data_IF_718187838622
#
_entry.id   IF_718187838622
#
_cell.length_a   1.000
_cell.length_b   1.000
_cell.length_c   1.000
_cell.angle_alpha   90.00
_cell.angle_beta   90.00
_cell.angle_gamma   90.00
#
_symmetry.space_group_name_H-M   'P 1'
#
loop_
_entity.id
_entity.type
_entity.pdbx_description
1 polymer ?
#
# COMPACT_ATOMS: atom_id res chain seq x y z
N UNK A 1 -0.73 -6.34 13.94
CA UNK A 1 -0.10 -6.85 12.99
C UNK A 1 1.09 -6.12 13.40
N UNK A 2 2.65 -6.71 12.77
CA UNK A 2 4.04 -6.29 13.45
C UNK A 2 4.71 -6.55 11.65
N UNK A 3 4.60 -5.65 10.97
CA UNK A 3 5.53 -5.09 9.82
C UNK A 3 7.10 -5.47 10.33
N UNK A 4 7.69 -5.62 10.97
CA UNK A 4 9.17 -4.79 11.34
C UNK A 4 10.26 -6.26 10.56
N UNK A 5 9.49 -7.28 10.41
CA UNK A 5 10.22 -8.19 9.46
C UNK A 5 10.31 -7.82 7.75
N UNK A 6 9.73 -6.56 7.07
CA UNK A 6 10.22 -5.93 6.09
C UNK A 6 10.61 -4.91 6.43
N UNK A 7 11.89 -5.00 5.30
CA UNK A 7 12.08 -3.55 4.94
C UNK A 7 11.78 -2.13 4.75
N UNK A 8 10.86 -2.36 3.77
CA UNK A 8 9.89 -1.88 3.61
C UNK A 8 8.32 -1.83 3.12
N UNK A 9 7.72 -1.19 2.76
CA UNK A 9 5.98 -1.62 2.49
C UNK A 9 5.32 -0.33 1.78
N UNK A 10 4.38 -0.76 0.81
CA UNK A 10 3.71 0.41 0.22
C UNK A 10 2.41 0.12 0.60
N UNK A 11 2.03 1.29 1.61
CA UNK A 11 0.71 1.35 1.87
C UNK A 11 -0.49 1.77 1.13
N UNK A 12 -1.59 0.91 0.72
CA UNK A 12 -2.38 1.41 -0.19
C UNK A 12 -3.53 2.62 0.56
N UNK A 13 -4.14 3.10 0.00
CA UNK A 13 -4.94 4.71 0.14
C UNK A 13 -5.55 4.56 1.60
N UNK A 14 -6.62 3.07 1.08
CA UNK A 14 -7.25 2.66 2.06
C UNK A 14 -7.05 2.53 3.47
N UNK A 15 -5.90 2.11 3.54
CA UNK A 15 -5.08 1.94 4.80
C UNK A 15 -5.03 3.44 5.79
N UNK A 16 -4.84 4.49 5.42
CA UNK A 16 -4.71 6.13 5.62
C UNK A 16 -6.36 6.19 5.70
N UNK A 17 -7.18 5.67 4.70
CA UNK A 17 -8.60 6.50 5.06
C UNK A 17 -8.99 5.24 6.19
N UNK A 18 -8.96 4.72 6.66
CA UNK A 18 -9.52 3.44 7.90
C UNK A 18 -8.82 4.17 9.16
N UNK A 19 -7.71 4.41 8.95
CA UNK A 19 -7.04 4.94 10.27
C UNK A 19 -7.41 6.28 10.44
N UNK A 20 -7.69 6.76 10.01
CA UNK A 20 -8.69 8.16 9.54
C UNK A 20 -10.50 8.14 9.69
N UNK A 21 -10.89 6.66 10.59
CA UNK A 21 -12.11 6.44 10.21
C UNK A 21 -13.37 7.03 9.09
N UNK A 22 -12.50 6.99 7.64
CA UNK A 22 -13.33 7.56 6.28
C UNK A 22 -13.56 6.08 5.63
N UNK A 23 -13.35 4.92 6.28
CA UNK A 23 -14.28 3.87 6.09
C UNK A 23 -14.85 3.25 6.52
N UNK A 24 -16.30 3.10 6.03
CA UNK A 24 -17.37 3.26 7.36
C UNK A 24 -17.48 1.35 7.40
N UNK A 25 -17.00 0.38 6.00
CA UNK A 25 -17.04 -0.61 6.30
C UNK A 25 -16.07 -1.36 7.74
N UNK A 26 -15.22 -0.81 7.91
CA UNK A 26 -14.35 -1.19 8.37
C UNK A 26 -14.59 -0.92 10.24
N UNK A 27 -14.19 -2.28 10.58
CA UNK A 27 -14.46 -2.34 12.47
C UNK A 27 -13.38 -1.23 13.10
N UNK A 28 -13.81 -1.16 14.12
CA UNK A 28 -12.97 -0.64 15.07
C UNK A 28 -11.66 -1.37 15.25
N UNK A 29 -11.69 -2.37 15.37
CA UNK A 29 -10.81 -3.34 15.31
C UNK A 29 -9.22 -2.86 13.95
N UNK A 30 -9.96 -3.25 13.12
CA UNK A 30 -9.50 -2.50 11.88
C UNK A 30 -8.92 -1.23 11.81
N UNK A 31 -9.86 -0.11 11.90
CA UNK A 31 -9.06 0.70 12.71
C UNK A 31 -7.94 1.07 13.44
N UNK A 32 -7.94 0.11 14.20
CA UNK A 32 -6.80 0.18 15.04
C UNK A 32 -5.67 -0.22 15.06
N UNK A 33 -5.43 -1.48 13.68
CA UNK A 33 -4.76 -2.30 13.04
C UNK A 33 -4.10 -1.15 12.10
N UNK A 34 -4.81 0.00 11.64
CA UNK A 34 -4.43 0.61 10.30
C UNK A 34 -3.48 1.89 11.05
N UNK A 35 -4.24 2.71 12.34
CA UNK A 35 -3.25 3.27 12.93
C UNK A 35 -1.99 2.96 13.75
N UNK A 36 -1.86 1.58 14.28
CA UNK A 36 -0.94 1.28 14.50
C UNK A 36 0.36 0.77 13.26
N UNK A 37 -0.18 0.34 12.29
CA UNK A 37 0.72 0.12 10.97
C UNK A 37 1.55 1.76 10.64
N UNK A 38 0.82 2.81 10.55
CA UNK A 38 1.37 4.56 10.37
C UNK A 38 1.70 4.39 11.41
N UNK A 39 1.83 4.27 13.07
CA UNK A 39 2.66 4.61 14.34
C UNK A 39 4.23 4.05 13.58
N UNK A 40 4.18 2.39 13.21
CA UNK A 40 5.21 1.55 12.81
C UNK A 40 6.20 2.44 11.61
N UNK A 41 5.63 2.81 10.76
CA UNK A 41 6.28 3.50 9.73
C UNK A 41 6.82 4.71 10.04
N UNK A 42 6.04 5.41 10.80
CA UNK A 42 6.43 6.93 11.24
C UNK A 42 8.04 6.64 12.49
N UNK A 43 8.07 5.45 12.97
CA UNK A 43 9.42 5.02 13.64
C UNK A 43 10.30 4.07 12.56
N UNK A 44 10.17 4.42 11.32
CA UNK A 44 11.49 4.31 10.63
C UNK A 44 11.58 2.20 10.35
N UNK A 45 10.23 2.00 10.93
CA UNK A 45 10.55 0.32 11.02
C UNK A 45 9.24 -0.62 10.73
N UNK A 46 8.77 -1.31 9.37
CA UNK A 46 9.21 -0.55 7.86
C UNK A 46 9.39 0.99 7.47
N UNK A 47 10.33 0.99 6.47
CA UNK A 47 10.20 2.26 5.78
C UNK A 47 8.99 2.36 4.71
N UNK A 48 8.82 3.43 4.06
CA UNK A 48 7.14 3.86 3.06
C UNK A 48 8.37 3.52 2.00
N UNK A 49 7.73 2.81 0.74
CA UNK A 49 7.87 3.13 -0.41
C UNK A 49 7.09 3.63 -1.30
N UNK A 50 7.53 4.60 -2.20
CA UNK A 50 6.45 5.41 -3.16
C UNK A 50 7.03 5.38 -4.69
N UNK A 51 6.16 5.41 -5.18
CA UNK A 51 6.74 5.92 -6.94
C UNK A 51 7.84 7.43 -6.92
N UNK A 52 8.46 7.30 -7.62
CA UNK A 52 9.29 8.65 -8.00
C UNK A 52 8.37 10.05 -8.86
N UNK A 53 7.62 9.13 -9.66
CA UNK A 53 6.60 10.11 -10.52
C UNK A 53 5.48 10.84 -9.57
N UNK A 54 5.72 10.28 -8.14
CA UNK A 54 4.20 10.70 -7.20
C UNK A 54 3.15 10.60 -7.38
N UNK A 55 2.73 9.56 -8.27
CA UNK A 55 1.25 8.94 -8.40
C UNK A 55 0.43 8.62 -7.12
N UNK A 56 1.09 8.04 -6.13
CA UNK A 56 0.31 7.52 -4.90
C UNK A 56 0.57 8.54 -4.16
N UNK A 57 1.45 9.25 -4.05
CA UNK A 57 1.45 10.50 -3.14
C UNK A 57 0.24 11.67 -3.50
N UNK A 58 -0.01 11.56 -4.51
CA UNK A 58 -0.76 12.39 -5.16
C UNK A 58 -2.23 12.16 -4.77
N UNK A 59 -2.32 10.57 -5.15
CA UNK A 59 -3.67 10.17 -4.51
C UNK A 59 -4.01 10.33 -2.82
N UNK A 60 -3.00 9.98 -2.08
CA UNK A 60 -3.00 10.40 -0.78
C UNK A 60 -3.73 11.51 -0.78
N UNK A 61 -3.14 12.94 -0.61
CA UNK A 61 -3.29 14.59 -0.82
C UNK A 61 -4.56 14.57 -1.71
N UNK A 62 -5.22 13.85 -2.79
CA UNK A 62 -6.49 13.83 -3.22
C UNK A 62 -7.52 13.76 -2.11
N UNK A 63 -7.54 11.93 -1.51
CA UNK A 63 -8.27 11.57 -0.54
C UNK A 63 -8.07 12.50 0.67
N UNK A 64 -7.11 12.48 1.47
CA UNK A 64 -7.61 12.75 2.53
C UNK A 64 -7.39 14.42 2.82
N UNK A 65 -7.35 15.21 1.78
CA UNK A 65 -7.15 16.85 1.51
C UNK A 65 -8.52 17.46 2.00
N UNK A 66 -9.66 16.37 2.53
CA UNK A 66 -10.78 17.31 3.04
C UNK A 66 -11.15 16.89 4.30
N UNK A 67 -9.94 16.42 5.13
CA UNK A 67 -10.08 15.64 6.48
C UNK A 67 -8.69 15.90 7.36
N UNK A 68 -8.25 17.42 7.61
CA UNK A 68 -7.26 18.18 7.83
C UNK A 68 -6.93 17.34 9.01
N UNK A 69 -7.70 17.49 9.94
CA UNK A 69 -7.23 16.85 11.85
C UNK A 69 -7.61 15.04 11.61
N UNK A 70 -7.83 14.69 10.49
CA UNK A 70 -7.55 13.16 10.21
C UNK A 70 -5.94 12.45 10.93
N UNK A 71 -5.96 11.67 11.49
CA UNK A 71 -4.54 10.69 11.45
C UNK A 71 -3.90 10.16 10.00
N UNK A 72 -4.81 10.00 9.38
CA UNK A 72 -4.11 9.85 7.41
C UNK A 72 -2.90 11.28 6.95
N UNK A 73 -4.19 12.52 6.96
CA UNK A 73 -3.87 13.97 7.05
C UNK A 73 -2.48 14.59 7.45
N UNK A 74 -2.34 14.31 8.97
CA UNK A 74 -1.53 14.56 10.17
C UNK A 74 -0.03 13.28 9.45
N UNK A 75 -0.38 12.16 9.31
CA UNK A 75 0.71 11.43 8.69
C UNK A 75 1.12 12.34 7.91
N UNK A 76 0.72 12.71 6.47
CA UNK A 76 1.70 13.10 5.50
C UNK A 76 1.96 14.35 5.22
N UNK A 77 1.51 15.57 6.30
CA UNK A 77 1.63 16.70 6.37
C UNK A 77 2.89 17.00 7.44
N UNK A 78 2.82 15.74 8.28
CA UNK A 78 3.65 16.13 9.86
C UNK A 78 4.67 15.42 9.53
N UNK A 79 4.50 14.27 9.24
CA UNK A 79 5.36 13.11 9.25
C UNK A 79 6.91 13.08 8.22
N UNK A 80 5.62 12.96 6.52
CA UNK A 80 6.05 12.57 5.35
C UNK A 80 6.92 13.70 4.97
N UNK A 81 6.24 15.03 4.98
CA UNK A 81 7.03 15.82 4.10
C UNK A 81 8.32 16.16 4.84
N UNK A 82 8.29 15.47 6.90
CA UNK A 82 9.46 15.90 7.33
C UNK A 82 10.79 14.68 7.23
N UNK A 83 10.19 14.07 7.11
CA UNK A 83 11.27 12.43 6.70
C UNK A 83 11.51 12.25 5.34
N UNK A 84 10.98 12.77 4.37
CA UNK A 84 11.70 12.25 2.85
C UNK A 84 12.67 11.42 2.83
N UNK A 85 13.86 12.38 3.31
CA UNK A 85 14.91 11.61 3.13
C UNK A 85 15.16 9.95 3.33
N UNK A 86 14.26 9.36 4.21
CA UNK A 86 13.91 7.75 5.28
C UNK A 86 12.65 7.38 3.89
N UNK A 87 12.67 7.98 2.65
CA UNK A 87 11.12 6.95 2.08
C UNK A 87 11.87 6.44 0.79
N UNK A 88 11.70 4.88 0.46
CA UNK A 88 12.12 4.55 -0.52
C UNK A 88 11.33 4.89 -2.00
N UNK A 89 11.85 5.94 -3.34
CA UNK A 89 11.69 6.40 -3.98
C UNK A 89 12.02 4.99 -5.19
N UNK A 90 10.92 4.92 -6.18
CA UNK A 90 11.28 3.57 -6.98
C UNK A 90 10.33 4.04 -8.25
N UNK A 91 11.22 3.65 -9.28
CA UNK A 91 11.03 4.21 -10.77
C UNK A 91 9.72 3.08 -11.04
N UNK A 92 8.41 3.07 -11.59
CA UNK A 92 8.02 2.23 -11.86
C UNK A 92 7.24 2.64 -13.51
N UNK A 93 8.01 3.24 -13.97
CA UNK A 93 8.38 3.23 -15.62
C UNK A 93 6.67 3.81 -16.00
N UNK A 94 5.98 4.93 -15.59
CA UNK A 94 4.64 5.40 -15.99
C UNK A 94 4.71 4.99 -17.71
N UNK A 95 3.79 4.40 -18.38
CA UNK A 95 3.53 4.60 -20.01
C UNK A 95 2.08 5.13 -20.31
N UNK A 96 1.24 4.75 -19.33
CA UNK A 96 -0.50 5.26 -19.69
C UNK A 96 -1.05 5.25 -18.37
N UNK A 97 -1.12 6.03 -17.68
CA UNK A 97 -1.67 6.22 -15.98
C UNK A 97 -2.74 5.77 -16.02
N UNK A 98 -3.60 6.22 -17.26
CA UNK A 98 -5.27 6.65 -17.36
C UNK A 98 -5.70 4.93 -17.79
N UNK A 99 -4.55 4.26 -18.24
CA UNK A 99 -4.99 2.76 -18.18
C UNK A 99 -4.31 1.83 -17.32
N UNK A 100 -3.37 2.61 -16.53
CA UNK A 100 -2.41 1.37 -15.47
C UNK A 100 -1.77 0.95 -15.93
N UNK A 101 -0.99 0.97 -16.79
CA UNK A 101 -0.01 0.98 -17.60
C UNK A 101 1.48 1.31 -17.17
N UNK A 102 2.03 0.38 -16.31
CA UNK A 102 3.55 0.90 -15.61
C UNK A 102 4.76 -0.12 -16.13
N UNK A 103 5.89 0.23 -16.62
CA UNK A 103 6.84 -0.44 -17.45
C UNK A 103 7.54 -1.32 -16.81
N UNK A 104 7.12 -1.61 -15.60
CA UNK A 104 7.62 -2.40 -14.11
C UNK A 104 6.74 -3.78 -14.60
N UNK A 105 5.28 -3.94 -14.89
CA UNK A 105 4.45 -4.79 -14.86
C UNK A 105 4.33 -5.29 -15.72
N UNK A 106 4.14 -6.77 -16.26
CA UNK A 106 4.13 -7.28 -17.31
C UNK A 106 2.82 -6.54 -18.36
N UNK A 107 2.57 -6.61 -19.53
CA UNK A 107 1.64 -5.83 -20.12
C UNK A 107 0.16 -6.47 -19.96
N UNK A 108 -0.10 -7.67 -19.82
CA UNK A 108 -1.27 -8.42 -19.36
C UNK A 108 -1.24 -8.49 -17.91
N UNK A 109 -0.36 -8.29 -17.08
CA UNK A 109 -0.68 -8.29 -15.58
C UNK A 109 -2.07 -8.00 -15.28
N UNK A 110 -2.69 -8.57 -13.85
CA UNK A 110 -3.88 -7.75 -13.11
C UNK A 110 -4.84 -7.59 -14.19
N UNK A 111 -5.44 -8.20 -14.88
CA UNK A 111 -6.34 -8.11 -15.63
C UNK A 111 -7.36 -8.03 -14.95
N UNK A 112 -8.37 -7.49 -15.03
CA UNK A 112 -9.58 -7.11 -14.11
C UNK A 112 -9.69 -6.29 -13.10
N UNK A 113 -8.00 -6.62 -12.44
CA UNK A 113 -7.58 -5.27 -11.26
C UNK A 113 -8.11 -4.02 -11.38
N UNK A 114 -8.60 -2.65 -10.10
CA UNK A 114 -8.39 -1.64 -10.48
C UNK A 114 -7.21 -0.86 -11.16
N UNK A 115 -7.35 -0.41 -11.78
CA UNK A 115 -6.43 0.31 -12.69
C UNK A 115 -5.61 1.70 -12.15
N UNK A 116 -6.54 2.34 -11.18
CA UNK A 116 -6.11 2.99 -10.08
C UNK A 116 -5.18 2.64 -9.39
N UNK A 117 -5.28 1.20 -8.79
CA UNK A 117 -4.42 0.43 -7.43
C UNK A 117 -3.14 -0.26 -7.80
N UNK A 118 -2.91 -0.16 -9.53
CA UNK A 118 -1.57 -1.18 -10.38
C UNK A 118 -0.27 -0.20 -9.75
N UNK A 119 -0.84 0.98 -9.40
CA UNK A 119 0.38 1.61 -9.36
C UNK A 119 1.42 0.95 -7.69
N UNK A 120 0.04 0.85 -6.69
CA UNK A 120 0.87 -0.01 -5.57
C UNK A 120 1.27 -0.78 -5.95
N UNK A 121 0.72 -1.87 -6.78
CA UNK A 121 1.45 -3.12 -6.73
C UNK A 121 3.07 -3.34 -7.95
N UNK A 122 2.60 -1.88 -9.01
CA UNK A 122 4.03 -1.61 -9.67
C UNK A 122 5.26 -1.22 -9.07
N UNK A 123 5.24 -0.06 -7.74
CA UNK A 123 5.86 0.16 -6.33
C UNK A 123 6.68 -0.73 -5.72
N UNK A 124 5.76 -1.67 -5.18
CA UNK A 124 6.14 -3.15 -4.66
C UNK A 124 6.60 -3.83 -5.77
N UNK A 125 6.36 -4.21 -6.98
CA UNK A 125 7.71 -4.67 -7.69
C UNK A 125 8.93 -3.88 -7.78
N UNK A 126 8.92 -3.13 -8.15
CA UNK A 126 10.18 -1.96 -8.45
C UNK A 126 10.70 -2.06 -7.19
N UNK A 127 10.61 -1.81 -5.94
CA UNK A 127 10.97 -1.91 -4.68
C UNK A 127 11.27 -2.87 -4.02
N UNK A 128 11.10 -4.28 -4.06
CA UNK A 128 11.83 -5.31 -4.40
C UNK A 128 12.80 -5.72 -5.02
N UNK A 129 12.97 -5.30 -6.55
CA UNK A 129 13.69 -5.31 -7.13
C UNK A 129 15.18 -4.20 -6.98
N UNK A 130 15.03 -3.18 -6.18
CA UNK A 130 15.85 -2.49 -5.89
C UNK A 130 16.32 -2.68 -4.44
N UNK A 131 15.77 -3.37 -3.19
CA UNK A 131 16.20 -3.62 -2.18
C UNK A 131 16.89 -5.16 -2.14
N UNK A 132 16.14 -5.71 -3.33
CA UNK A 132 16.44 -7.67 -2.54
C UNK A 132 15.93 -8.12 -1.85
N UNK A 133 14.58 -7.65 -1.26
CA UNK A 133 14.02 -8.15 -0.28
C UNK A 133 12.80 -8.00 -0.56
N UNK A 134 11.70 -8.76 0.03
CA UNK A 134 10.44 -8.61 -0.05
C UNK A 134 9.07 -7.37 0.35
N UNK A 135 8.57 -6.98 -0.44
CA UNK A 135 8.00 -4.98 -0.04
C UNK A 135 6.42 -5.45 -0.56
N UNK A 136 5.92 -5.90 0.80
CA UNK A 136 4.44 -6.53 0.34
C UNK A 136 4.01 -4.76 -0.07
N UNK A 137 2.72 -4.88 -0.34
CA UNK A 137 1.59 -3.56 0.11
C UNK A 137 0.61 -4.00 0.88
N UNK A 138 0.26 -3.17 1.26
CA UNK A 138 -0.86 -3.61 3.01
C UNK A 138 -1.98 -2.20 2.74
N UNK A 139 -3.13 -3.58 2.36
CA UNK A 139 -4.23 -3.39 2.44
C UNK A 139 -5.17 -3.39 3.86
N UNK A 140 -6.25 -2.49 3.49
CA UNK A 140 -7.19 -2.58 5.08
C UNK A 140 -8.28 -3.32 4.55
N UNK A 141 -9.11 -2.49 3.70
CA UNK A 141 -10.33 -3.23 3.26
C UNK A 141 -11.43 -3.44 2.15
N UNK A 142 -10.20 -3.20 0.68
CA UNK A 142 -10.36 -3.04 -0.54
C UNK A 142 -10.25 -4.89 -1.00
N UNK A 143 -11.07 -5.39 -1.49
CA UNK A 143 -11.30 -6.50 -1.57
C UNK A 143 -11.16 -6.89 -3.31
N UNK A 144 -10.37 -6.07 -3.82
CA UNK A 144 -9.60 -6.40 -5.41
C UNK A 144 -8.75 -7.34 -5.04
N UNK A 145 -8.13 -6.73 -4.13
CA UNK A 145 -6.64 -7.41 -3.96
C UNK A 145 -6.77 -8.95 -3.20
N UNK A 146 -8.13 -9.51 -2.90
CA UNK A 146 -8.17 -10.59 -2.58
C UNK A 146 -8.65 -11.39 -3.26
N UNK A 147 -9.54 -10.81 -4.19
CA UNK A 147 -10.13 -10.84 -5.46
C UNK A 147 -8.98 -11.42 -7.00
N UNK A 148 -7.66 -10.92 -6.79
CA UNK A 148 -6.67 -10.92 -7.92
C UNK A 148 -5.49 -11.82 -6.90
N UNK A 149 -5.65 -12.24 -6.10
CA UNK A 149 -4.59 -12.67 -5.27
C UNK A 149 -3.82 -13.60 -5.75
N UNK A 150 -4.04 -14.60 -6.59
CA UNK A 150 -3.59 -15.22 -7.37
C UNK A 150 -2.53 -15.22 -8.22
N UNK A 151 -3.09 -13.67 -9.28
CA UNK A 151 -2.86 -13.19 -9.99
C UNK A 151 -1.37 -12.02 -9.48
N UNK A 152 -1.70 -11.29 -7.83
CA UNK A 152 -0.50 -11.16 -7.69
C UNK A 152 0.33 -11.65 -6.84
N UNK A 153 0.11 -13.12 -6.44
CA UNK A 153 1.10 -13.85 -6.01
C UNK A 153 2.18 -14.38 -7.15
N UNK A 154 1.45 -14.66 -8.31
CA UNK A 154 2.39 -14.99 -9.66
C UNK A 154 3.39 -14.08 -10.23
N UNK A 155 3.47 -12.75 -9.53
CA UNK A 155 3.95 -11.89 -9.75
C UNK A 155 5.07 -11.39 -9.01
N UNK A 156 4.82 -12.16 -7.64
CA UNK A 156 6.20 -12.03 -6.83
C UNK A 156 5.58 -11.10 -5.63
N UNK A 157 4.08 -10.43 -6.18
CA UNK A 157 4.23 -9.56 -4.59
C UNK A 157 3.02 -9.85 -3.85
N UNK A 158 3.74 -9.40 -2.25
CA UNK A 158 3.36 -10.08 -1.04
C UNK A 158 1.73 -9.09 -0.73
N UNK A 159 0.67 -9.30 -0.14
CA UNK A 159 -0.71 -8.62 0.29
C UNK A 159 -0.48 -8.61 1.75
N UNK A 160 -0.44 -7.81 2.41
CA UNK A 160 -0.74 -7.64 3.61
C UNK A 160 -2.31 -7.22 4.28
N UNK A 161 -3.11 -8.08 4.46
CA UNK A 161 -4.13 -8.16 5.04
C UNK A 161 -4.51 -7.43 6.37
N UNK A 162 -4.96 -5.86 6.63
CA UNK A 162 -4.72 -5.89 7.84
C UNK A 162 -6.35 -5.81 8.85
N UNK A 163 -7.41 -5.75 8.04
CA UNK A 163 -8.63 -6.46 8.42
C UNK A 163 -9.08 -7.67 8.38
N UNK A 164 -10.04 -8.14 9.16
CA UNK A 164 -10.67 -9.33 9.01
C UNK A 164 -11.74 -9.68 8.01
N UNK A 165 -12.29 -8.31 7.82
CA UNK A 165 -13.16 -7.98 6.59
C UNK A 165 -12.98 -8.46 5.60
N UNK A 166 -11.69 -8.58 5.11
CA UNK A 166 -11.12 -8.82 3.50
C UNK A 166 -9.99 -9.32 3.59
N UNK A 167 -10.05 -10.38 4.67
CA UNK A 167 -8.82 -11.64 4.68
C UNK A 167 -9.51 -12.79 3.94
N UNK A 168 -8.60 -13.54 2.78
CA UNK A 168 -8.63 -14.38 2.15
C UNK A 168 -8.61 -15.77 3.14
N UNK A 169 -10.02 -16.77 2.57
CA UNK A 169 -10.71 -18.12 3.17
C UNK A 169 -9.59 -18.38 4.14
N UNK A 170 -8.12 -18.73 3.71
CA UNK A 170 -7.24 -19.58 3.84
C UNK A 170 -5.89 -18.61 4.81
N UNK A 171 -6.03 -17.47 5.03
CA UNK A 171 -5.25 -16.58 5.23
C UNK A 171 -4.31 -17.01 6.56
N UNK A 172 -4.66 -18.15 7.53
CA UNK A 172 -3.69 -18.52 8.36
C UNK A 172 -2.55 -19.52 7.66
N UNK A 173 -2.32 -19.50 6.03
CA UNK A 173 -1.57 -20.40 5.81
C UNK A 173 -0.42 -19.47 4.47
N UNK A 174 -0.73 -18.55 4.83
CA UNK A 174 -0.67 -17.24 3.49
C UNK A 174 0.52 -16.77 4.24
N UNK A 175 1.62 -17.12 4.44
CA UNK A 175 2.71 -16.25 4.81
C UNK A 175 3.47 -16.24 3.38
N UNK A 176 3.91 -14.45 3.61
CA UNK A 176 4.33 -13.85 2.38
C UNK A 176 5.74 -14.77 1.95
N UNK A 177 6.57 -15.20 1.05
CA UNK A 177 7.77 -15.85 0.71
C UNK A 177 8.78 -14.50 1.14
#
# INVERSE_FOLDING_TARGET
>A
MNLAQYRAVVLETNVLMTASEHAPQASDECVRQCVGIIEQVKQGVPTLALDDSGLILDEYHKCLRAYPDSVGYMFLRQWLDSNWHNIVLVDIQPKDTEQGQFGVLPRRALKGFDRDDKKFVATAVAAQKLLGATVPVVNAVDSDYVEHLDALRALGVCIEFLCPEVQPPNAENDECP
#
